data_IF_592187764773
#
_entry.id   IF_592187764773
#
_cell.length_a   1.000
_cell.length_b   1.000
_cell.length_c   1.000
_cell.angle_alpha   90.00
_cell.angle_beta   90.00
_cell.angle_gamma   90.00
#
_symmetry.space_group_name_H-M   'P 1'
#
loop_
_entity.id
_entity.type
_entity.pdbx_description
1 polymer ?
#
# COMPACT_ATOMS: atom_id res chain seq x y z
N UNK A 1 -2.20 -3.80 -11.46
CA UNK A 1 -2.22 -3.27 -10.27
C UNK A 1 -0.53 -4.04 -9.69
N UNK A 2 0.44 -3.30 -9.16
CA UNK A 2 1.36 -3.82 -8.89
C UNK A 2 1.34 -3.44 -7.33
N UNK A 3 1.64 -4.55 -6.39
CA UNK A 3 1.64 -4.31 -4.99
C UNK A 3 2.67 -3.57 -4.69
N UNK A 4 3.29 -3.01 -3.55
CA UNK A 4 4.92 -2.30 -2.95
C UNK A 4 4.60 -2.31 -1.71
N UNK A 5 5.22 -3.30 -1.12
CA UNK A 5 5.22 -3.22 0.15
C UNK A 5 6.71 -3.25 0.86
N UNK A 6 6.63 -2.92 2.15
CA UNK A 6 7.81 -2.47 2.87
C UNK A 6 8.37 -1.21 4.22
N UNK A 7 8.90 -1.38 4.63
CA UNK A 7 9.16 -0.27 5.88
C UNK A 7 8.89 1.39 5.78
N UNK A 8 8.56 1.83 6.48
CA UNK A 8 9.03 3.25 6.30
C UNK A 8 10.75 3.85 5.80
N UNK A 9 10.08 4.71 4.95
CA UNK A 9 11.83 5.71 4.51
C UNK A 9 12.47 4.66 3.92
N UNK A 10 12.03 3.54 3.36
CA UNK A 10 12.49 2.34 2.33
C UNK A 10 12.78 2.12 0.88
N UNK A 11 12.52 3.57 0.21
CA UNK A 11 12.53 4.27 -1.33
C UNK A 11 10.99 3.18 -1.93
N UNK A 12 10.36 3.26 -1.15
CA UNK A 12 8.63 2.66 -1.94
C UNK A 12 8.92 3.16 -3.27
N UNK A 13 8.27 4.76 -3.23
CA UNK A 13 7.76 6.01 -3.71
C UNK A 13 8.49 6.57 -4.66
N UNK A 14 10.13 5.87 -4.51
CA UNK A 14 10.98 6.20 -5.61
C UNK A 14 11.20 5.03 -6.50
N UNK A 15 10.99 3.72 -6.51
CA UNK A 15 11.07 2.71 -6.92
C UNK A 15 9.65 2.49 -8.08
N UNK A 16 8.89 3.23 -7.42
CA UNK A 16 7.56 3.20 -8.10
C UNK A 16 7.59 4.53 -9.43
N UNK A 17 7.93 5.60 -9.04
CA UNK A 17 8.08 6.89 -9.66
C UNK A 17 9.08 6.51 -11.01
N UNK A 18 9.96 5.62 -10.70
CA UNK A 18 10.50 5.08 -11.52
C UNK A 18 10.30 4.41 -12.69
N UNK A 19 9.98 3.12 -12.19
CA UNK A 19 9.17 1.91 -12.80
C UNK A 19 8.30 2.61 -13.63
N UNK A 20 7.20 3.44 -13.04
CA UNK A 20 6.04 3.69 -14.19
C UNK A 20 6.04 5.10 -14.58
N UNK A 21 6.93 5.76 -14.17
CA UNK A 21 7.32 6.99 -14.81
C UNK A 21 6.18 7.81 -14.43
N UNK A 22 5.39 7.63 -12.56
CA UNK A 22 5.00 8.78 -12.16
C UNK A 22 5.60 10.36 -11.93
N UNK A 23 4.76 11.04 -11.97
CA UNK A 23 5.03 12.20 -11.71
C UNK A 23 3.87 12.78 -10.59
N UNK A 24 4.45 13.60 -9.47
CA UNK A 24 3.00 14.04 -8.66
C UNK A 24 1.42 13.92 -8.69
N UNK A 25 1.23 14.14 -9.80
CA UNK A 25 -0.40 14.43 -10.12
C UNK A 25 -0.93 13.07 -9.92
N UNK A 26 0.05 12.07 -10.48
CA UNK A 26 -0.45 10.60 -11.10
C UNK A 26 -0.09 9.67 -9.76
N UNK A 27 -0.06 10.43 -8.51
CA UNK A 27 -0.08 10.15 -7.23
C UNK A 27 -1.38 10.23 -6.26
N UNK A 28 -2.25 9.59 -5.81
CA UNK A 28 -3.14 10.03 -4.27
C UNK A 28 -2.54 9.47 -3.29
N UNK A 29 -2.52 10.51 -2.11
CA UNK A 29 -1.93 10.02 -0.99
C UNK A 29 -2.93 10.12 -0.03
N UNK A 30 -3.05 8.42 0.13
CA UNK A 30 -4.75 8.09 1.33
C UNK A 30 -4.10 8.22 2.19
N UNK A 31 -3.42 9.28 2.78
CA UNK A 31 -3.50 9.46 4.43
C UNK A 31 -3.80 11.38 4.29
N UNK A 32 -4.13 11.79 3.17
CA UNK A 32 -4.43 13.55 3.13
C UNK A 32 -5.54 13.34 2.73
N UNK A 33 -5.68 12.94 1.25
CA UNK A 33 -6.73 12.72 -0.17
C UNK A 33 -7.90 11.36 0.39
N UNK A 34 -8.90 11.77 0.41
CA UNK A 34 -10.21 11.23 -0.08
C UNK A 34 -9.85 10.26 -1.70
N UNK A 35 -10.24 8.96 -1.74
CA UNK A 35 -9.53 8.02 -2.44
C UNK A 35 -10.84 8.73 -3.74
N UNK A 36 -9.47 8.66 -5.26
CA UNK A 36 -9.66 9.27 -6.30
C UNK A 36 -9.34 8.51 -7.54
N UNK A 37 -9.48 8.51 -8.62
CA UNK A 37 -9.35 7.99 -9.33
C UNK A 37 -7.83 8.19 -10.02
N UNK A 38 -6.54 7.51 -9.65
CA UNK A 38 -5.14 7.52 -9.68
C UNK A 38 -4.36 6.14 -10.39
N UNK A 39 -3.42 7.04 -11.23
CA UNK A 39 -2.56 5.32 -11.14
C UNK A 39 -1.77 4.78 -10.29
N UNK A 40 -1.24 5.87 -8.84
CA UNK A 40 -0.68 5.11 -7.83
C UNK A 40 -1.02 5.57 -7.14
N UNK A 41 -1.39 4.96 -5.41
CA UNK A 41 -1.71 5.02 -4.46
C UNK A 41 -1.23 4.88 -4.02
N UNK A 42 -0.40 6.13 -2.29
CA UNK A 42 0.50 5.86 -1.18
C UNK A 42 -0.44 5.82 0.23
N UNK A 43 0.54 5.27 1.31
CA UNK A 43 -0.09 5.00 2.19
C UNK A 43 -1.10 4.92 2.42
N UNK A 44 -1.55 3.81 2.16
CA UNK A 44 -2.53 2.26 2.18
C UNK A 44 -2.77 2.07 3.75
N UNK A 45 -2.27 2.10 5.02
CA UNK A 45 -2.33 1.97 5.96
C UNK A 45 -3.18 3.15 6.38
N UNK A 46 -2.85 4.22 5.95
CA UNK A 46 -3.89 4.90 6.72
C UNK A 46 -5.76 5.14 6.26
N UNK A 47 -5.52 4.64 5.29
CA UNK A 47 -7.39 4.05 4.16
C UNK A 47 -8.00 3.23 5.40
N UNK A 48 -7.09 2.21 5.95
CA UNK A 48 -7.52 1.05 6.26
C UNK A 48 -7.60 1.31 7.92
N UNK A 49 -6.83 2.51 8.44
CA UNK A 49 -7.15 2.43 9.60
C UNK A 49 -8.44 3.48 9.61
N UNK A 50 -8.77 4.64 8.55
CA UNK A 50 -10.30 5.13 8.55
C UNK A 50 -11.40 4.25 8.37
N UNK A 51 -11.05 3.21 7.41
CA UNK A 51 -11.71 1.72 7.45
C UNK A 51 -13.07 1.97 6.14
N UNK A 52 -12.01 2.76 5.25
CA UNK A 52 -12.59 3.20 3.88
C UNK A 52 -12.12 2.21 3.02
N UNK A 53 -11.45 1.20 3.48
CA UNK A 53 -10.60 0.47 2.15
C UNK A 53 -11.57 -0.69 1.51
N UNK A 54 -12.77 -0.57 1.74
CA UNK A 54 -13.61 -1.45 0.85
C UNK A 54 -14.47 -0.78 -0.37
N UNK A 55 -14.73 0.54 0.04
CA UNK A 55 -15.32 1.29 -0.85
C UNK A 55 -13.94 1.30 -1.96
N UNK A 56 -13.28 1.76 -1.72
CA UNK A 56 -11.32 2.08 -2.39
C UNK A 56 -11.67 1.08 -3.47
N UNK A 57 -12.03 -0.30 -2.83
CA UNK A 57 -10.80 -1.31 -3.45
C UNK A 57 -11.22 -1.28 -4.82
N UNK A 58 -11.96 -0.76 -5.87
CA UNK A 58 -11.99 -1.08 -6.90
C UNK A 58 -11.15 -0.13 -7.96
N UNK A 59 -10.91 0.85 -6.76
CA UNK A 59 -9.79 1.87 -7.52
C UNK A 59 -8.36 1.45 -7.34
N UNK A 60 -7.95 0.87 -6.46
CA UNK A 60 -7.07 0.15 -6.35
C UNK A 60 -6.72 -0.60 -6.73
N UNK A 61 -7.73 -1.45 -7.42
CA UNK A 61 -7.28 -2.67 -8.08
C UNK A 61 -7.59 -2.25 -9.88
N UNK A 62 -8.11 -1.05 -10.19
CA UNK A 62 -7.69 -0.38 -11.31
C UNK A 62 -6.07 0.56 -11.65
N UNK A 63 -5.60 0.48 -10.35
CA UNK A 63 -4.33 1.46 -10.04
C UNK A 63 -3.09 0.09 -11.07
N UNK A 64 -2.14 1.06 -11.53
CA UNK A 64 -0.81 0.59 -11.81
C UNK A 64 -0.49 0.17 -10.79
N UNK A 65 0.04 0.71 -9.51
CA UNK A 65 0.33 0.46 -8.30
C UNK A 65 0.03 1.23 -7.41
N UNK A 66 -0.06 0.23 -6.01
CA UNK A 66 -0.55 -0.19 -4.58
C UNK A 66 0.79 -0.01 -3.81
N UNK A 67 0.81 1.27 -3.11
CA UNK A 67 2.05 1.19 -2.31
C UNK A 67 2.02 1.41 -0.38
N UNK A 68 2.32 -0.24 0.31
CA UNK A 68 1.74 0.26 1.35
C UNK A 68 2.95 -0.01 2.41
N UNK A 69 2.96 0.55 3.85
CA UNK A 69 3.37 0.18 4.36
C UNK A 69 3.45 -0.87 5.17
N UNK A 70 4.67 -1.77 5.83
CA UNK A 70 4.53 -3.16 6.33
C UNK A 70 4.38 -2.64 7.71
N UNK A 71 3.53 -2.85 8.27
CA UNK A 71 2.95 -2.25 10.08
C UNK A 71 3.42 -3.95 10.97
N UNK A 72 2.96 -5.06 10.43
CA UNK A 72 2.34 -6.08 10.78
C UNK A 72 3.62 -6.89 11.15
N UNK A 73 4.82 -6.33 11.03
CA UNK A 73 6.11 -7.44 11.31
C UNK A 73 6.69 -6.86 12.70
N UNK A 74 5.99 -6.24 13.45
CA UNK A 74 6.61 -5.23 15.04
C UNK A 74 5.62 -6.44 16.13
N UNK A 75 6.24 -5.85 17.30
CA UNK A 75 5.07 -6.21 18.75
C UNK A 75 3.74 -6.44 18.77
N UNK A 76 3.04 -6.86 19.13
CA UNK A 76 1.72 -7.08 19.01
C UNK A 76 1.03 -6.02 19.78
N UNK A 77 0.43 -5.03 19.07
CA UNK A 77 -0.33 -3.86 20.26
C UNK A 77 -0.94 -4.45 21.62
N UNK A 78 -0.93 -3.83 22.52
CA UNK A 78 -1.36 -3.82 23.69
C UNK A 78 -3.28 -3.63 23.46
N UNK A 79 -3.28 -2.23 22.85
CA UNK A 79 -4.43 -1.29 22.62
C UNK A 79 -5.50 -2.54 21.63
N UNK A 80 -6.42 -3.05 21.83
CA UNK A 80 -7.61 -4.17 21.03
C UNK A 80 -7.85 -3.11 19.31
N UNK A 81 -8.04 -2.10 19.56
CA UNK A 81 -8.47 -1.12 18.30
C UNK A 81 -7.04 -1.33 17.16
N UNK A 82 -5.61 -1.32 17.45
CA UNK A 82 -4.53 -1.02 17.03
C UNK A 82 -4.45 -2.61 16.16
N UNK A 83 -4.50 -3.61 16.99
CA UNK A 83 -4.53 -5.08 16.59
C UNK A 83 -5.57 -5.49 16.33
N UNK A 84 -6.98 -4.87 16.00
CA UNK A 84 -8.08 -5.07 15.38
C UNK A 84 -7.78 -4.12 13.60
N UNK A 85 -7.00 -3.60 13.68
CA UNK A 85 -7.01 -2.58 12.56
C UNK A 85 -5.27 -3.12 11.28
N UNK A 86 -4.81 -3.95 12.40
CA UNK A 86 -3.01 -4.34 11.67
C UNK A 86 -3.92 -5.82 10.88
N UNK A 87 -5.00 -6.21 11.40
CA UNK A 87 -5.70 -7.27 11.02
C UNK A 87 -6.61 -6.83 10.02
N UNK A 88 -7.60 -5.84 9.98
CA UNK A 88 -7.58 -5.59 8.59
C UNK A 88 -7.29 -5.50 7.64
N UNK A 89 -6.10 -4.47 7.96
CA UNK A 89 -4.99 -4.13 7.13
C UNK A 89 -4.37 -5.17 6.02
N UNK A 90 -3.80 -6.55 7.38
CA UNK A 90 -3.19 -7.81 6.71
C UNK A 90 -4.25 -8.16 5.67
N UNK A 91 -5.67 -8.70 6.06
CA UNK A 91 -6.60 -9.26 5.29
C UNK A 91 -6.87 -8.57 3.63
N UNK A 92 -6.44 -6.82 3.64
CA UNK A 92 -6.95 -6.33 2.59
C UNK A 92 -5.41 -6.63 1.42
N UNK A 93 -4.17 -6.41 2.45
CA UNK A 93 -2.66 -6.30 1.65
C UNK A 93 -2.56 -8.07 1.03
N UNK A 94 -3.11 -9.33 1.61
CA UNK A 94 -3.06 -10.63 1.06
C UNK A 94 -4.72 -10.27 -0.15
N UNK A 95 -5.76 -9.72 -0.21
CA UNK A 95 -6.41 -9.76 -1.16
C UNK A 95 -6.18 -8.92 -2.25
N UNK A 96 -5.14 -7.80 -1.82
CA UNK A 96 -4.30 -7.10 -3.23
C UNK A 96 -3.11 -7.95 -3.78
N UNK A 97 -2.68 -8.28 -2.94
CA UNK A 97 -1.15 -9.97 -3.49
C UNK A 97 -2.22 -10.70 -4.50
N UNK A 98 -2.89 -11.44 -4.01
CA UNK A 98 -3.69 -12.41 -4.60
C UNK A 98 -4.26 -11.62 -6.21
N UNK A 99 -4.69 -10.47 -6.59
CA UNK A 99 -5.14 -9.91 -7.48
C UNK A 99 -3.70 -9.00 -8.49
N UNK A 100 -2.55 -8.65 -7.78
CA UNK A 100 -1.45 -8.25 -8.36
C UNK A 100 -0.58 -8.89 -9.42
N UNK A 101 -0.20 -8.24 -10.51
CA UNK A 101 0.89 -9.09 -11.17
C UNK A 101 1.78 -9.13 -10.96
N UNK A 102 2.72 -8.47 -10.15
CA UNK A 102 3.98 -7.99 -8.98
C UNK A 102 3.20 -8.03 -7.83
N UNK A 103 4.44 -8.42 -7.24
CA UNK A 103 4.41 -8.10 -5.60
C UNK A 103 5.68 -7.72 -5.29
N UNK A 104 6.09 -6.49 -4.76
CA UNK A 104 7.58 -5.93 -4.40
C UNK A 104 7.55 -5.65 -3.29
N UNK A 105 8.93 -6.14 -2.82
CA UNK A 105 9.03 -5.65 -1.15
C UNK A 105 10.26 -4.87 -1.66
N UNK A 106 10.45 -3.57 -0.90
CA UNK A 106 11.76 -2.76 -0.60
C UNK A 106 12.06 -2.47 0.49
N UNK A 107 13.53 -2.91 0.62
CA UNK A 107 14.52 -3.00 1.73
C UNK A 107 15.65 -1.82 1.49
N UNK A 108 15.81 -1.06 2.52
CA UNK A 108 17.21 -0.51 2.34
C UNK A 108 17.07 0.43 0.70
N UNK A 109 16.11 0.52 -0.47
CA UNK A 109 16.00 1.31 -1.75
C UNK A 109 16.32 -0.22 -2.45
N UNK A 110 16.47 -1.11 -1.98
CA UNK A 110 16.66 -2.72 -2.50
C UNK A 110 15.07 -3.29 -3.17
N UNK A 111 15.28 -4.14 -4.38
CA UNK A 111 14.29 -4.34 -4.68
C UNK A 111 14.13 -5.78 -4.46
N UNK A 112 13.39 -6.38 -3.85
CA UNK A 112 12.91 -7.76 -3.93
C UNK A 112 11.14 -8.05 -4.23
N UNK A 113 11.70 -9.44 -5.24
CA UNK A 113 10.46 -9.46 -6.26
C UNK A 113 9.74 -11.25 -5.64
N UNK A 114 8.52 -10.85 -4.86
CA UNK A 114 7.41 -11.95 -4.29
C UNK A 114 6.89 -12.86 -4.93
N UNK A 115 6.01 -11.78 -6.42
CA UNK A 115 5.44 -12.31 -6.92
C UNK A 115 5.37 -12.01 -8.33
#
# INVERSE_FOLDING_TARGET
>A
MDLIIGGAYQGKCTFAAEKYRLTAADICDLATDAPAPARCYVHLEALTRRGEAAEALPLLLAAEAVISREIGSGVVPLDAGERAWRERHGRLLRQLAEQAGHVYRIFCGLTEELK
#
